data_IF_028239859608
#
_entry.id   IF_028239859608
#
_cell.length_a   1.000
_cell.length_b   1.000
_cell.length_c   1.000
_cell.angle_alpha   90.00
_cell.angle_beta   90.00
_cell.angle_gamma   90.00
#
_symmetry.space_group_name_H-M   'P 1'
#
loop_
_entity.id
_entity.type
_entity.pdbx_description
1 polymer ?
#
# COMPACT_ATOMS: atom_id res chain seq x y z
N UNK A 1 3.78 0.83 -12.39
CA UNK A 1 2.17 1.23 -12.30
C UNK A 1 1.20 0.81 -11.49
N UNK A 2 1.29 -0.55 -10.73
CA UNK A 2 0.37 -1.08 -10.30
C UNK A 2 -0.51 -0.89 -10.02
N UNK A 3 -0.41 0.53 -9.06
CA UNK A 3 -1.41 1.38 -8.14
C UNK A 3 -2.51 2.31 -9.24
N UNK A 4 -2.32 1.87 -10.23
CA UNK A 4 -3.82 2.41 -10.81
C UNK A 4 -4.40 1.30 -11.66
N UNK A 5 -3.96 0.22 -11.69
CA UNK A 5 -4.22 -1.52 -11.78
C UNK A 5 -5.15 -1.95 -11.35
N UNK A 6 -5.00 -2.22 -10.13
CA UNK A 6 -5.91 -2.53 -8.95
C UNK A 6 -5.42 -1.93 -7.79
N UNK A 7 -5.69 -0.33 -6.70
CA UNK A 7 -5.19 -0.09 -5.67
C UNK A 7 -5.61 -0.98 -4.47
N UNK A 8 -6.98 -1.07 -4.37
CA UNK A 8 -7.67 -2.68 -3.75
C UNK A 8 -6.47 -3.71 -3.54
N UNK A 9 -5.97 -4.85 -4.18
CA UNK A 9 -5.25 -5.80 -4.41
C UNK A 9 -3.86 -5.34 -3.70
N UNK A 10 -3.16 -4.16 -4.28
CA UNK A 10 -1.94 -3.17 -3.61
C UNK A 10 -2.08 -3.24 -2.27
N UNK A 11 -2.99 -2.53 -2.11
CA UNK A 11 -3.28 -2.15 -0.66
C UNK A 11 -3.44 -3.67 0.14
N UNK A 12 -4.10 -4.29 -0.01
CA UNK A 12 -4.44 -5.64 0.39
C UNK A 12 -2.90 -5.95 0.73
N UNK A 13 -2.12 -6.53 -0.19
CA UNK A 13 -1.01 -6.96 -0.25
C UNK A 13 -0.02 -6.22 0.53
N UNK A 14 0.29 -4.81 0.42
CA UNK A 14 1.21 -3.89 1.51
C UNK A 14 0.57 -4.42 2.99
N UNK A 15 -0.99 -4.40 3.29
CA UNK A 15 -1.62 -4.78 4.58
C UNK A 15 -0.67 -6.07 5.10
N UNK A 16 -1.27 -7.15 4.47
CA UNK A 16 -0.82 -8.81 4.54
C UNK A 16 0.88 -8.90 4.84
N UNK A 17 1.70 -8.00 3.95
CA UNK A 17 3.07 -7.84 4.48
C UNK A 17 3.36 -7.24 5.37
N UNK A 18 2.99 -6.27 5.87
CA UNK A 18 2.80 -5.11 6.78
C UNK A 18 2.82 -5.90 8.29
N UNK A 19 2.08 -7.21 8.59
CA UNK A 19 1.31 -7.78 9.68
C UNK A 19 1.67 -8.53 9.72
N UNK A 20 1.70 -10.01 8.58
CA UNK A 20 1.95 -10.84 8.46
C UNK A 20 3.20 -11.57 7.91
N UNK A 21 3.83 -10.72 7.17
CA UNK A 21 4.93 -11.00 6.52
C UNK A 21 4.39 -11.66 5.08
N UNK A 22 3.27 -12.11 4.68
CA UNK A 22 3.34 -12.85 3.17
C UNK A 22 3.17 -11.51 2.47
N UNK A 23 3.94 -12.03 1.43
CA UNK A 23 3.81 -11.29 -0.34
C UNK A 23 2.54 -11.46 -0.93
N UNK A 24 1.40 -12.01 -0.04
CA UNK A 24 0.56 -12.48 -1.14
C UNK A 24 -0.75 -11.71 -0.61
N UNK A 25 -1.70 -11.74 -2.01
CA UNK A 25 -3.12 -10.83 -1.46
C UNK A 25 -4.09 -11.66 -0.45
N UNK A 26 -4.47 -10.98 0.40
CA UNK A 26 -5.11 -11.33 1.20
C UNK A 26 -6.61 -11.17 0.89
N UNK A 27 -7.42 -11.92 0.02
CA UNK A 27 -8.92 -11.93 -0.67
C UNK A 27 -9.60 -11.31 0.21
N UNK A 28 -10.04 -11.25 1.68
CA UNK A 28 -10.52 -10.73 2.66
C UNK A 28 -10.75 -9.10 2.78
N UNK A 29 -9.18 -9.02 3.25
CA UNK A 29 -8.89 -7.22 2.98
C UNK A 29 -9.17 -6.93 1.79
N UNK A 30 -8.76 -7.21 0.66
CA UNK A 30 -9.21 -6.79 -0.90
C UNK A 30 -10.97 -6.70 -1.28
N UNK A 31 -11.62 -7.23 -0.88
CA UNK A 31 -12.92 -7.46 -0.76
C UNK A 31 -13.36 -6.16 0.10
N UNK A 32 -12.81 -6.56 1.39
CA UNK A 32 -13.34 -5.56 2.32
C UNK A 32 -13.36 -3.99 2.14
N UNK A 33 -12.05 -3.95 1.38
CA UNK A 33 -11.41 -2.33 1.14
C UNK A 33 -12.63 -1.92 -0.04
N UNK A 34 -12.88 -3.07 -1.12
CA UNK A 34 -13.48 -2.65 -2.20
C UNK A 34 -14.71 -2.32 -1.56
N UNK A 35 -15.53 -2.97 -1.31
CA UNK A 35 -17.04 -3.16 -0.65
C UNK A 35 -17.09 -1.77 0.37
N UNK A 36 -16.27 -1.30 0.92
CA UNK A 36 -15.96 -0.13 1.97
C UNK A 36 -16.30 1.03 1.06
N UNK A 37 -14.78 0.79 0.08
CA UNK A 37 -14.66 2.27 -0.60
C UNK A 37 -16.05 2.13 -1.53
N UNK A 38 -17.04 1.66 -1.89
CA UNK A 38 -18.27 1.61 -2.95
C UNK A 38 -19.16 2.09 -1.42
N UNK A 39 -19.92 1.46 -0.70
CA UNK A 39 -20.27 2.21 0.55
C UNK A 39 -19.80 3.39 0.83
N UNK A 40 -18.75 3.44 1.33
CA UNK A 40 -18.06 4.47 2.48
C UNK A 40 -17.02 5.17 1.59
N UNK A 41 -17.13 6.05 0.25
CA UNK A 41 -15.99 6.55 -0.39
C UNK A 41 -14.91 6.62 0.41
N UNK A 42 -15.02 7.14 1.70
CA UNK A 42 -13.65 7.78 2.63
C UNK A 42 -12.76 6.67 2.64
N UNK A 43 -13.45 5.00 2.48
CA UNK A 43 -12.37 4.08 3.27
C UNK A 43 -11.26 3.87 2.44
N UNK A 44 -11.22 4.14 0.80
CA UNK A 44 -9.46 3.69 0.24
C UNK A 44 -8.86 4.94 1.28
N UNK A 45 -9.05 6.53 1.22
CA UNK A 45 -8.16 7.20 1.49
C UNK A 45 -7.71 6.56 3.15
N UNK A 46 -8.43 6.55 3.47
CA UNK A 46 -8.41 5.94 5.37
C UNK A 46 -7.55 5.05 5.69
N UNK A 47 -7.67 3.72 4.44
CA UNK A 47 -6.66 2.72 4.35
C UNK A 47 -5.22 3.75 4.03
N UNK A 48 -5.01 4.03 2.63
CA UNK A 48 -3.61 4.80 2.24
C UNK A 48 -3.24 5.59 3.67
N UNK A 49 -3.75 6.42 4.21
CA UNK A 49 -3.28 6.71 5.77
C UNK A 49 -2.90 5.95 6.40
N UNK A 50 -2.98 5.23 6.82
CA UNK A 50 -3.22 4.28 8.06
C UNK A 50 -1.57 3.12 7.58
N UNK A 51 -2.34 2.89 6.09
CA UNK A 51 -0.50 1.98 6.17
C UNK A 51 0.47 3.27 5.97
N UNK A 52 0.10 4.34 5.53
CA UNK A 52 1.27 5.25 5.19
C UNK A 52 1.63 5.18 6.33
N UNK A 53 1.10 5.57 7.36
CA UNK A 53 1.52 6.03 9.32
C UNK A 53 2.61 4.55 9.42
N UNK A 54 1.82 2.95 9.27
CA UNK A 54 2.47 1.99 9.43
C UNK A 54 4.01 2.00 9.16
N UNK A 55 4.22 2.19 7.82
CA UNK A 55 5.32 2.29 6.83
C UNK A 55 6.36 2.83 7.47
N UNK A 56 5.79 4.25 7.47
CA UNK A 56 6.65 5.63 8.65
C UNK A 56 7.03 4.87 10.02
N UNK A 57 6.05 4.73 10.60
CA UNK A 57 6.57 3.89 12.05
C UNK A 57 7.54 2.74 11.93
N UNK A 58 7.25 1.90 10.94
CA UNK A 58 7.77 0.67 10.70
C UNK A 58 9.56 1.03 10.43
N UNK A 59 9.97 1.95 9.64
CA UNK A 59 11.08 2.09 9.06
C UNK A 59 11.52 3.15 9.63
N UNK A 60 10.82 4.54 10.25
CA UNK A 60 11.63 5.69 10.61
C UNK A 60 11.40 6.65 9.92
N UNK A 61 10.59 6.80 9.14
CA UNK A 61 10.30 8.17 8.23
C UNK A 61 9.54 9.02 8.65
N UNK A 62 9.85 10.16 8.76
CA UNK A 62 9.74 11.62 9.24
C UNK A 62 8.22 12.12 8.43
N UNK A 63 7.22 12.94 9.01
CA UNK A 63 5.76 13.22 8.36
C UNK A 63 5.32 13.66 9.49
N UNK A 64 4.26 13.64 9.07
CA UNK A 64 2.46 13.89 9.70
C UNK A 64 1.93 12.97 8.73
N UNK A 65 0.32 12.84 9.55
CA UNK A 65 -1.07 12.65 9.39
C UNK A 65 -1.46 13.18 8.31
N UNK A 66 -1.80 14.63 8.18
CA UNK A 66 -2.32 15.33 7.48
C UNK A 66 -1.78 15.10 6.49
N UNK A 67 -0.26 15.30 6.34
CA UNK A 67 0.27 15.32 5.07
C UNK A 67 0.18 14.36 4.18
N UNK A 68 0.13 13.13 4.87
CA UNK A 68 -0.29 11.58 4.03
C UNK A 68 -1.85 12.00 3.59
N UNK A 69 -2.45 12.33 4.00
CA UNK A 69 -3.92 12.10 3.87
C UNK A 69 -4.16 13.44 2.70
N UNK A 70 -3.48 14.42 2.84
CA UNK A 70 -4.07 15.57 1.98
C UNK A 70 -2.69 14.52 0.23
N UNK A 71 -1.63 13.72 0.68
CA UNK A 71 -1.28 13.24 -1.01
C UNK A 71 -2.12 11.84 -0.81
N UNK A 72 -3.03 11.66 -0.02
CA UNK A 72 -3.97 10.24 -0.45
C UNK A 72 -5.09 11.06 -1.21
N UNK A 73 -5.85 12.11 -0.93
CA UNK A 73 -6.66 12.54 -1.27
C UNK A 73 -6.30 13.66 -2.90
N UNK A 74 -4.95 14.02 -3.01
CA UNK A 74 -4.73 14.86 -3.89
C UNK A 74 -3.92 13.67 -5.03
N UNK A 75 -3.45 12.53 -4.91
CA UNK A 75 -3.32 11.44 -5.82
C UNK A 75 -3.19 10.19 -5.17
N UNK A 76 -4.07 9.60 -4.92
CA UNK A 76 -4.18 8.11 -4.12
C UNK A 76 -3.51 7.14 -4.74
N UNK A 77 -3.19 7.19 -6.14
CA UNK A 77 -2.25 6.28 -6.60
C UNK A 77 -0.97 6.21 -6.68
N UNK A 78 -0.54 8.11 -6.32
CA UNK A 78 0.68 8.12 -6.36
C UNK A 78 1.07 7.86 -4.62
N UNK A 79 0.47 7.62 -3.98
CA UNK A 79 0.11 7.82 -2.04
C UNK A 79 0.78 6.00 -1.82
N UNK A 80 -0.30 4.88 -2.88
CA UNK A 80 0.09 3.77 -2.83
C UNK A 80 0.96 3.21 -3.72
N UNK A 81 1.93 4.12 -5.12
CA UNK A 81 3.16 3.22 -5.11
C UNK A 81 4.43 3.88 -4.61
N UNK A 82 3.82 5.35 -3.25
CA UNK A 82 5.42 5.31 -2.40
C UNK A 82 5.10 3.96 -1.59
N UNK A 83 4.44 3.43 -0.83
CA UNK A 83 4.13 2.32 -0.10
C UNK A 83 5.13 1.14 -0.78
N UNK A 84 4.42 1.02 -1.93
CA UNK A 84 5.23 0.30 -2.63
C UNK A 84 6.84 0.10 -2.70
N UNK A 85 7.09 1.38 -3.34
CA UNK A 85 8.59 1.68 -3.58
C UNK A 85 9.27 1.74 -2.22
N UNK A 86 8.86 2.44 -0.77
CA UNK A 86 9.60 3.02 0.03
C UNK A 86 9.30 1.03 0.72
N UNK A 87 8.60 0.21 0.88
CA UNK A 87 8.88 -1.19 1.59
C UNK A 87 9.83 -1.93 -0.17
N UNK A 88 10.24 -1.68 -1.13
CA UNK A 88 11.05 -2.38 -1.74
C UNK A 88 12.40 -1.76 -1.32
N UNK A 89 12.70 -0.44 -0.95
CA UNK A 89 13.89 0.06 -0.80
C UNK A 89 14.22 -0.26 0.55
N UNK A 90 13.36 -0.95 1.10
CA UNK A 90 13.55 -1.65 2.62
C UNK A 90 14.07 -3.68 2.61
N UNK A 91 14.10 -3.65 1.09
CA UNK A 91 13.80 -5.08 1.07
C UNK A 91 12.29 -6.25 1.31
N UNK A 92 11.90 -5.68 1.40
CA UNK A 92 10.15 -6.20 1.99
C UNK A 92 9.56 -5.68 0.70
N UNK A 93 9.46 -5.96 -0.42
CA UNK A 93 8.71 -6.38 -1.37
C UNK A 93 6.98 -6.55 -0.87
N UNK A 94 6.22 -6.06 -1.34
CA UNK A 94 4.81 -6.76 -1.13
C UNK A 94 4.34 -7.45 -2.35
N UNK A 95 4.66 -8.12 -3.45
CA UNK A 95 4.34 -8.21 -4.95
C UNK A 95 3.62 -7.48 -5.40
N UNK A 96 3.09 -7.70 -6.84
CA UNK A 96 2.21 -7.02 -8.05
C UNK A 96 1.87 -7.72 -8.14
N UNK A 97 0.49 -6.69 -8.96
CA UNK A 97 -0.28 -7.55 -10.16
C UNK A 97 0.04 -7.94 -11.01
N UNK A 98 0.56 -6.82 -11.86
CA UNK A 98 0.86 -6.76 -13.78
C UNK A 98 2.05 -6.92 -14.30
N UNK A 99 3.24 -7.24 -12.94
CA UNK A 99 4.50 -8.05 -12.96
C UNK A 99 4.97 -8.96 -11.60
N UNK A 100 5.91 -9.64 -12.13
CA UNK A 100 6.82 -10.63 -10.84
C UNK A 100 8.02 -10.24 -10.63
N UNK A 101 8.47 -9.62 -10.00
CA UNK A 101 10.12 -9.37 -9.46
C UNK A 101 10.52 -10.78 -8.67
N UNK A 102 11.87 -11.29 -8.57
CA UNK A 102 12.45 -12.22 -8.43
C UNK A 102 12.79 -11.44 -6.81
N UNK A 103 13.28 -12.40 -5.64
CA UNK A 103 13.82 -11.88 -4.63
C UNK A 103 15.36 -11.90 -4.58
N UNK A 104 15.23 -10.61 -4.70
CA UNK A 104 16.54 -10.23 -4.81
C UNK A 104 17.16 -8.99 -5.63
N UNK A 105 16.00 -8.73 -6.55
CA UNK A 105 16.20 -7.54 -7.75
C UNK A 105 15.77 -6.12 -7.15
N UNK A 106 15.14 -5.84 -6.45
CA UNK A 106 14.63 -4.83 -5.64
C UNK A 106 15.50 -3.92 -5.96
N UNK A 107 16.83 -3.75 -6.09
CA UNK A 107 18.03 -2.84 -5.77
C UNK A 107 18.83 -2.49 -6.66
N UNK A 108 18.67 -2.49 -8.13
CA UNK A 108 19.09 -2.43 -9.07
C UNK A 108 18.39 -1.41 -9.98
#
# INVERSE_FOLDING_TARGET
MECWCCPCCQLSRVHNKLKHNKAEMNVGICVGISIGSILIGIVMLACICHQRKKIRERYGIKGNCCSDCCTAYCCGGCAIQQHLLEMSSMGEFPSACCYTVKEGEYMT
#
